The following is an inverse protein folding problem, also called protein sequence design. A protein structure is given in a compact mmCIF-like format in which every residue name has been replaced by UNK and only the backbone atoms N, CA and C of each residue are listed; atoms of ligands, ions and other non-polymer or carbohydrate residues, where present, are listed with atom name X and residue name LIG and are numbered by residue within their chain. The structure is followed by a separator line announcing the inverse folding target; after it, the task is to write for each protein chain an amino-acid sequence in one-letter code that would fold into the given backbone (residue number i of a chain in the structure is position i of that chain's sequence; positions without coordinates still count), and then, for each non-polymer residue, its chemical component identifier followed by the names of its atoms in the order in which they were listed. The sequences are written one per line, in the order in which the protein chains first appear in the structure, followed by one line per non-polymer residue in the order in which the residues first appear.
data_IF_905392696394
#
_entry.id   IF_905392696394
#
_cell.length_a   1.000
_cell.length_b   1.000
_cell.length_c   1.000
_cell.angle_alpha   90.00
_cell.angle_beta   90.00
_cell.angle_gamma   90.00
#
_symmetry.space_group_name_H-M   'P 1'
#
loop_
_entity.id
_entity.type
_entity.pdbx_description
1 polymer ?
#
# COMPACT_ATOMS: atom_id res chain seq x y z
N UNK A 1 8.27 95.24 -40.32
CA UNK A 1 7.14 94.26 -40.87
C UNK A 1 6.94 93.00 -39.74
N UNK A 2 5.34 92.89 -39.42
CA UNK A 2 5.11 92.03 -38.52
C UNK A 2 6.24 90.88 -38.30
N UNK A 3 7.10 90.21 -36.80
CA UNK A 3 7.43 88.68 -36.48
C UNK A 3 6.34 87.96 -36.59
N UNK A 4 6.53 87.34 -37.99
CA UNK A 4 5.37 85.75 -37.59
C UNK A 4 6.44 84.70 -37.05
N UNK A 5 6.40 84.52 -36.20
CA UNK A 5 6.96 84.01 -35.18
C UNK A 5 6.87 82.21 -35.73
N UNK A 6 7.05 81.85 -36.60
CA UNK A 6 7.33 80.29 -36.85
C UNK A 6 8.50 80.16 -36.92
N UNK A 7 8.82 79.02 -35.47
CA UNK A 7 9.58 78.56 -35.23
C UNK A 7 9.36 76.87 -35.88
N UNK A 8 10.11 77.07 -37.04
CA UNK A 8 10.25 75.44 -38.27
C UNK A 8 10.92 74.44 -37.28
N UNK A 9 10.24 73.11 -36.71
CA UNK A 9 10.64 72.09 -36.53
C UNK A 9 11.62 71.68 -36.88
N UNK A 10 13.29 71.28 -36.71
CA UNK A 10 14.48 71.40 -37.58
C UNK A 10 15.52 70.15 -36.82
N UNK A 11 15.84 69.39 -37.33
CA UNK A 11 16.70 68.37 -36.69
C UNK A 11 17.79 69.41 -35.89
N UNK A 12 17.99 68.83 -34.94
CA UNK A 12 19.30 69.17 -33.86
C UNK A 12 20.52 69.63 -34.69
N UNK A 13 21.39 70.72 -34.35
CA UNK A 13 22.89 70.74 -35.16
C UNK A 13 23.64 69.56 -35.02
N UNK A 14 23.93 68.40 -35.82
CA UNK A 14 24.68 67.72 -36.01
C UNK A 14 23.82 66.28 -36.25
N UNK A 15 22.84 66.60 -36.98
CA UNK A 15 21.48 64.90 -36.84
C UNK A 15 21.43 64.26 -35.63
N UNK A 16 20.31 63.39 -36.09
CA UNK A 16 20.17 62.74 -35.02
C UNK A 16 20.66 61.56 -34.69
N UNK A 17 20.78 60.90 -33.89
CA UNK A 17 21.67 59.46 -33.42
C UNK A 17 21.47 58.47 -34.09
N UNK A 18 22.16 58.03 -35.32
CA UNK A 18 22.34 56.82 -35.79
C UNK A 18 21.54 55.72 -35.37
N UNK A 19 20.50 55.47 -36.11
CA UNK A 19 19.40 54.07 -35.82
C UNK A 19 19.88 53.06 -35.85
N UNK A 20 20.09 51.86 -35.05
CA UNK A 20 20.61 50.59 -35.96
C UNK A 20 19.28 50.10 -36.58
N UNK A 21 19.10 50.30 -37.87
CA UNK A 21 18.12 49.01 -38.53
C UNK A 21 18.29 47.91 -39.07
N UNK A 22 19.65 47.34 -38.49
CA UNK A 22 19.73 45.84 -38.73
C UNK A 22 19.27 45.24 -37.76
N UNK A 23 18.43 44.06 -38.03
CA UNK A 23 18.02 43.15 -37.00
C UNK A 23 18.88 42.10 -35.90
N UNK A 24 19.28 42.98 -34.76
CA UNK A 24 20.07 42.01 -33.82
C UNK A 24 19.28 41.03 -33.33
N UNK A 25 19.91 40.00 -33.08
CA UNK A 25 19.67 38.71 -32.56
C UNK A 25 20.35 38.81 -31.09
N UNK A 26 19.55 38.31 -29.76
CA UNK A 26 19.87 37.98 -28.69
C UNK A 26 20.82 37.00 -28.14
N UNK A 27 21.89 36.90 -27.61
CA UNK A 27 22.52 36.37 -27.50
C UNK A 27 22.29 34.78 -26.40
N UNK A 28 21.62 33.92 -26.99
CA UNK A 28 21.32 32.71 -26.44
C UNK A 28 22.05 32.26 -25.27
N UNK A 29 22.26 32.13 -23.76
CA UNK A 29 22.68 31.91 -23.03
C UNK A 29 22.75 30.03 -23.10
N UNK A 30 21.96 29.57 -23.15
CA UNK A 30 21.20 28.02 -22.86
C UNK A 30 21.76 27.47 -24.20
N UNK A 31 22.99 27.42 -24.18
CA UNK A 31 23.51 26.67 -25.56
C UNK A 31 23.60 25.03 -25.67
N UNK A 32 23.28 24.56 -26.11
CA UNK A 32 24.01 22.98 -26.31
C UNK A 32 24.88 22.40 -25.24
N UNK A 33 26.13 22.56 -25.82
CA UNK A 33 27.38 22.94 -24.88
C UNK A 33 27.18 22.96 -23.36
N UNK A 34 26.26 23.69 -22.65
CA UNK A 34 25.95 24.17 -21.20
C UNK A 34 24.90 22.99 -21.10
N UNK A 35 23.98 22.97 -22.02
CA UNK A 35 22.28 22.07 -20.89
C UNK A 35 22.69 20.96 -20.90
N UNK A 36 23.49 20.43 -21.96
CA UNK A 36 23.81 18.71 -21.75
C UNK A 36 24.82 18.36 -20.68
N UNK A 37 25.98 19.53 -20.59
CA UNK A 37 26.43 19.25 -18.87
C UNK A 37 26.06 19.13 -17.78
N UNK A 38 25.11 20.68 -17.83
CA UNK A 38 24.20 20.57 -16.35
C UNK A 38 23.35 19.35 -16.52
N UNK A 39 22.05 18.79 -17.49
CA UNK A 39 21.93 18.22 -17.28
C UNK A 39 22.02 16.60 -17.21
N UNK A 40 23.54 16.31 -17.25
CA UNK A 40 24.35 14.94 -17.13
C UNK A 40 25.11 15.23 -15.39
N UNK A 41 25.17 16.44 -15.16
CA UNK A 41 25.76 16.58 -13.65
C UNK A 41 24.61 16.73 -12.49
N UNK A 42 23.14 17.03 -13.16
CA UNK A 42 21.93 16.76 -12.40
C UNK A 42 21.69 15.34 -12.32
N UNK A 43 22.04 14.48 -13.62
CA UNK A 43 21.13 13.03 -13.52
C UNK A 43 22.33 12.14 -12.69
N UNK A 44 23.50 12.56 -13.00
CA UNK A 44 24.51 12.05 -11.60
C UNK A 44 24.23 12.05 -10.61
N UNK A 45 24.35 13.30 -10.03
CA UNK A 45 23.87 13.84 -8.67
C UNK A 45 22.54 12.82 -7.89
N UNK A 46 21.41 12.67 -8.97
CA UNK A 46 20.17 12.38 -8.78
C UNK A 46 20.63 10.72 -8.52
N UNK A 47 21.21 10.43 -9.52
CA UNK A 47 21.63 9.03 -9.11
C UNK A 47 22.26 8.64 -8.02
N UNK A 48 23.37 9.14 -7.82
CA UNK A 48 23.96 8.86 -6.09
C UNK A 48 23.69 9.43 -5.00
N UNK A 49 22.50 10.17 -5.20
CA UNK A 49 21.38 10.01 -4.10
C UNK A 49 20.21 9.24 -4.25
N UNK A 50 19.78 8.77 -5.06
CA UNK A 50 18.81 8.00 -4.64
C UNK A 50 19.58 6.72 -4.47
N UNK A 51 20.89 6.10 -4.89
CA UNK A 51 21.53 5.10 -4.25
C UNK A 51 21.86 5.27 -3.22
N UNK A 52 22.20 6.52 -2.61
CA UNK A 52 22.29 6.50 -0.88
C UNK A 52 21.11 6.28 -0.27
N UNK A 53 19.99 6.95 -0.71
CA UNK A 53 18.69 6.44 0.06
C UNK A 53 17.95 4.88 -0.22
N UNK A 54 18.40 4.55 -1.11
CA UNK A 54 18.11 3.27 -1.48
C UNK A 54 18.66 1.88 -0.35
N UNK A 55 20.02 2.22 0.09
CA UNK A 55 20.87 1.90 1.00
C UNK A 55 20.31 1.94 2.20
N UNK A 56 19.68 3.10 2.76
CA UNK A 56 19.11 3.65 4.04
C UNK A 56 17.95 3.16 4.25
N UNK A 57 16.86 2.84 3.26
CA UNK A 57 15.50 2.12 3.15
C UNK A 57 16.00 0.70 3.48
N UNK A 58 16.90 0.00 2.47
CA UNK A 58 17.07 -1.34 2.90
C UNK A 58 17.90 -1.62 4.37
N UNK A 59 18.37 -0.86 5.07
CA UNK A 59 18.17 -0.40 6.69
C UNK A 59 17.22 -0.42 7.57
N UNK A 60 16.37 0.41 6.72
CA UNK A 60 14.89 0.73 8.01
C UNK A 60 14.19 -0.85 7.49
N UNK A 61 14.27 -1.49 6.34
CA UNK A 61 13.75 -2.39 6.21
C UNK A 61 13.92 -3.81 6.53
N UNK A 62 15.60 -3.65 7.25
CA UNK A 62 15.95 -4.94 8.05
C UNK A 62 15.63 -4.67 9.57
N UNK A 63 15.61 -3.41 9.53
CA UNK A 63 14.84 -4.00 11.12
C UNK A 63 13.80 -3.93 11.30
N UNK A 64 12.48 -3.52 10.25
CA UNK A 64 11.43 -4.32 10.41
C UNK A 64 11.36 -5.53 10.42
N UNK A 65 11.67 -5.84 9.29
CA UNK A 65 11.76 -7.70 9.48
C UNK A 65 12.10 -8.46 10.68
N UNK A 66 13.13 -7.52 11.19
CA UNK A 66 14.06 -8.36 12.71
C UNK A 66 13.33 -8.27 13.64
N UNK A 67 12.30 -7.08 13.64
CA UNK A 67 11.14 -6.51 14.65
C UNK A 67 9.72 -7.57 14.52
N UNK A 68 9.31 -7.87 13.07
CA UNK A 68 8.33 -8.89 12.80
C UNK A 68 8.93 -10.12 13.15
N UNK A 69 10.17 -10.93 12.91
CA UNK A 69 11.24 -11.89 13.62
C UNK A 69 10.81 -12.08 14.66
N UNK A 70 11.33 -11.12 15.51
CA UNK A 70 11.17 -11.27 17.38
C UNK A 70 9.57 -11.53 17.42
N UNK A 71 9.11 -10.94 17.36
CA UNK A 71 7.39 -10.74 17.57
C UNK A 71 6.92 -12.07 17.26
N UNK A 72 7.10 -12.60 16.02
CA UNK A 72 6.26 -13.61 14.92
C UNK A 72 6.28 -15.32 15.72
N UNK A 73 6.85 -15.65 16.91
CA UNK A 73 6.56 -16.74 18.14
C UNK A 73 5.93 -16.50 18.81
N UNK A 74 5.36 -14.98 19.49
CA UNK A 74 4.31 -14.44 20.17
C UNK A 74 2.58 -14.80 19.21
N UNK A 75 2.69 -14.29 18.42
CA UNK A 75 1.66 -14.36 17.14
C UNK A 75 1.36 -15.53 16.83
N UNK A 76 2.44 -16.32 16.51
CA UNK A 76 2.21 -17.89 16.07
C UNK A 76 1.42 -18.49 17.39
N UNK A 77 2.24 -18.81 18.40
CA UNK A 77 1.58 -19.00 19.74
C UNK A 77 0.12 -19.20 19.59
N UNK A 78 -0.70 -17.22 19.95
CA UNK A 78 -1.98 -16.68 20.20
C UNK A 78 -2.95 -17.49 18.95
N UNK A 79 -1.99 -17.67 17.76
CA UNK A 79 -2.73 -17.94 16.57
C UNK A 79 -3.08 -19.99 16.79
N UNK A 80 -2.07 -20.40 16.88
CA UNK A 80 -2.71 -21.77 17.05
C UNK A 80 -3.16 -22.06 18.25
N UNK A 81 -3.03 -21.34 19.18
CA UNK A 81 -3.80 -21.83 20.87
C UNK A 81 -5.19 -20.86 20.22
N UNK A 82 -5.73 -20.42 19.59
CA UNK A 82 -7.33 -19.91 19.40
C UNK A 82 -7.31 -21.06 18.22
N UNK A 83 -6.85 -20.94 17.42
CA UNK A 83 -6.98 -22.73 16.63
C UNK A 83 -7.25 -23.60 16.89
N UNK A 84 -6.68 -24.24 18.39
CA UNK A 84 -7.07 -25.70 18.93
C UNK A 84 -8.13 -25.69 19.35
N UNK A 85 -8.59 -24.38 19.92
CA UNK A 85 -9.69 -23.80 20.67
C UNK A 85 -10.99 -24.45 19.97
N UNK A 86 -10.94 -23.91 18.55
CA UNK A 86 -12.02 -23.74 16.89
C UNK A 86 -12.15 -25.13 17.17
N UNK A 87 -11.11 -26.02 16.78
CA UNK A 87 -10.94 -27.11 16.05
C UNK A 87 -11.65 -28.10 17.42
N UNK A 88 -11.03 -28.29 19.05
CA UNK A 88 -11.92 -28.60 20.22
C UNK A 88 -13.33 -28.46 20.29
N UNK A 89 -13.90 -26.90 19.93
CA UNK A 89 -15.15 -27.04 19.88
C UNK A 89 -16.05 -27.41 19.22
N UNK A 90 -15.54 -27.44 17.64
CA UNK A 90 -16.11 -28.42 16.16
C UNK A 90 -15.90 -29.73 16.62
N UNK A 91 -15.02 -30.22 17.24
CA UNK A 91 -15.00 -31.75 17.70
C UNK A 91 -16.02 -32.36 18.66
N UNK A 92 -16.40 -31.78 19.60
CA UNK A 92 -17.22 -31.61 20.47
C UNK A 92 -18.92 -31.31 20.16
N UNK A 93 -18.58 -30.44 18.98
CA UNK A 93 -20.37 -30.22 18.05
C UNK A 93 -20.23 -31.42 17.44
N UNK A 94 -19.65 -32.26 16.54
CA UNK A 94 -19.88 -33.40 15.86
C UNK A 94 -19.82 -34.66 16.92
N UNK A 95 -19.34 -34.71 17.71
CA UNK A 95 -19.87 -35.73 18.92
C UNK A 95 -21.44 -35.47 19.42
N UNK A 96 -21.83 -34.46 20.03
CA UNK A 96 -23.35 -34.37 20.45
C UNK A 96 -23.56 -34.45 19.14
N UNK A 97 -23.80 -33.97 17.88
CA UNK A 97 -24.87 -34.30 16.75
C UNK A 97 -24.71 -35.71 16.18
N UNK A 98 -23.48 -36.64 15.97
CA UNK A 98 -23.19 -37.73 15.22
C UNK A 98 -23.39 -38.71 16.59
N UNK A 99 -24.14 -39.00 17.60
CA UNK A 99 -23.84 -39.81 18.95
C UNK A 99 -25.11 -41.16 18.46
N UNK A 100 -25.93 -40.50 17.65
CA UNK A 100 -27.20 -41.53 17.43
C UNK A 100 -27.05 -42.41 16.02
N UNK A 101 -25.94 -42.21 15.24
CA UNK A 101 -25.31 -42.72 14.32
C UNK A 101 -24.66 -43.64 13.78
N UNK A 102 -24.71 -44.76 13.55
CA UNK A 102 -24.07 -46.20 13.46
C UNK A 102 -23.21 -46.23 12.93
N UNK A 103 -21.94 -47.12 13.23
CA UNK A 103 -20.48 -46.65 13.08
C UNK A 103 -19.38 -44.97 13.06
N UNK A 104 -20.33 -44.10 13.46
CA UNK A 104 -19.67 -42.68 13.38
C UNK A 104 -18.68 -43.03 14.36
N UNK A 105 -17.34 -42.80 14.03
CA UNK A 105 -16.17 -42.37 14.40
C UNK A 105 -15.49 -40.67 14.49
N UNK A 106 -15.74 -40.11 15.33
CA UNK A 106 -14.92 -38.12 15.50
C UNK A 106 -14.11 -37.99 15.01
N UNK A 107 -13.76 -37.22 13.93
CA UNK A 107 -12.92 -37.55 12.69
C UNK A 107 -11.98 -38.32 12.20
N UNK A 108 -13.32 -39.23 11.69
CA UNK A 108 -12.99 -40.25 10.81
C UNK A 108 -14.01 -39.95 10.06
N UNK A 109 -14.02 -40.69 8.42
CA UNK A 109 -15.12 -40.63 7.83
C UNK A 109 -15.59 -42.62 8.09
N UNK A 110 -16.50 -42.44 8.93
CA UNK A 110 -17.27 -43.75 9.33
C UNK A 110 -15.66 -44.56 10.00
N UNK A 111 -14.87 -44.74 10.78
CA UNK A 111 -13.69 -45.22 10.70
C UNK A 111 -12.70 -45.60 10.27
N UNK A 112 -12.36 -44.71 9.18
CA UNK A 112 -11.51 -44.41 8.30
C UNK A 112 -10.90 -43.28 8.17
N UNK A 113 -9.26 -43.18 7.81
CA UNK A 113 -8.96 -41.84 8.11
C UNK A 113 -9.55 -41.11 6.70
N UNK A 114 -9.59 -40.19 6.94
CA UNK A 114 -9.54 -39.40 5.95
C UNK A 114 -8.80 -38.88 4.58
N UNK A 115 -7.50 -38.82 5.05
CA UNK A 115 -6.12 -38.70 4.35
C UNK A 115 -5.10 -39.70 4.50
N UNK A 116 -4.49 -40.50 3.84
CA UNK A 116 -3.57 -41.60 4.03
C UNK A 116 -2.15 -40.64 3.77
N UNK A 117 -1.61 -41.24 5.38
CA UNK A 117 -0.56 -40.44 5.21
C UNK A 117 0.44 -41.56 5.73
N UNK A 118 1.93 -40.91 5.12
CA UNK A 118 2.81 -42.00 5.67
C UNK A 118 3.18 -41.54 7.43
N UNK A 119 2.64 -42.39 8.09
CA UNK A 119 2.72 -42.41 9.57
C UNK A 119 1.69 -41.04 10.13
N UNK A 120 2.27 -41.03 11.31
CA UNK A 120 1.23 -40.01 12.20
C UNK A 120 1.60 -38.66 11.70
N UNK A 121 1.22 -38.42 10.64
CA UNK A 121 1.62 -36.84 10.09
C UNK A 121 -0.14 -36.25 10.52
N UNK A 122 0.50 -34.39 10.83
CA UNK A 122 -1.10 -33.85 11.13
C UNK A 122 -1.18 -33.06 9.50
N UNK A 123 -2.25 -32.74 9.53
CA UNK A 123 -2.74 -32.57 8.10
C UNK A 123 -3.63 -31.11 8.68
N UNK A 124 -3.59 -29.92 8.45
CA UNK A 124 -4.13 -28.60 8.15
C UNK A 124 -5.58 -28.61 7.76
N UNK A 125 -6.18 -28.60 8.51
CA UNK A 125 -8.09 -28.47 7.96
C UNK A 125 -7.94 -27.38 6.95
N UNK A 126 -9.29 -27.80 6.33
CA UNK A 126 -9.17 -26.72 5.32
C UNK A 126 -10.28 -25.09 6.37
N UNK A 127 -10.23 -24.09 5.22
CA UNK A 127 -10.97 -23.48 6.18
C UNK A 127 -12.57 -23.39 6.39
N UNK A 128 -13.32 -24.27 5.48
CA UNK A 128 -14.49 -24.19 5.61
C UNK A 128 -15.07 -25.03 7.04
N UNK A 129 -13.69 -26.14 7.13
CA UNK A 129 -13.90 -27.20 8.30
C UNK A 129 -13.44 -26.67 9.32
N UNK A 130 -12.50 -25.75 9.15
CA UNK A 130 -12.49 -24.80 10.89
C UNK A 130 -13.51 -24.57 10.99
N UNK A 131 -14.50 -23.29 9.84
CA UNK A 131 -15.41 -22.37 10.07
C UNK A 131 -16.70 -22.89 10.08
N UNK A 132 -17.14 -24.21 9.67
CA UNK A 132 -18.25 -24.97 9.32
C UNK A 132 -19.41 -24.45 10.27
N UNK A 133 -19.12 -24.48 11.75
CA UNK A 133 -19.67 -23.81 12.60
C UNK A 133 -20.21 -22.38 13.04
N UNK A 134 -19.55 -21.47 12.38
CA UNK A 134 -19.34 -20.04 12.24
C UNK A 134 -20.28 -19.57 11.23
N UNK A 135 -20.53 -17.65 11.47
CA UNK A 135 -21.03 -17.30 10.51
C UNK A 135 -20.29 -16.98 10.05
N UNK A 136 -21.09 -16.84 8.55
CA UNK A 136 -19.84 -16.32 7.18
C UNK A 136 -19.34 -15.03 6.81
N UNK A 137 -19.69 -14.24 7.89
CA UNK A 137 -18.82 -13.46 8.15
C UNK A 137 -17.57 -13.31 8.59
N UNK A 138 -17.99 -14.12 9.68
CA UNK A 138 -16.45 -14.50 10.63
C UNK A 138 -15.59 -15.27 9.87
N UNK A 139 -15.76 -15.76 8.88
CA UNK A 139 -14.94 -16.84 8.15
C UNK A 139 -14.36 -15.66 6.90
N UNK A 140 -14.95 -14.44 6.27
CA UNK A 140 -14.40 -13.70 5.82
C UNK A 140 -13.57 -12.75 6.54
N UNK A 141 -13.85 -12.18 7.44
CA UNK A 141 -13.14 -11.37 8.27
C UNK A 141 -11.81 -11.96 8.49
N UNK A 142 -11.80 -13.49 8.96
CA UNK A 142 -10.31 -14.24 9.16
C UNK A 142 -9.79 -14.35 7.95
N UNK A 143 -10.30 -14.71 6.80
CA UNK A 143 -9.82 -14.99 5.36
C UNK A 143 -9.20 -13.31 4.84
N UNK A 144 -9.70 -12.55 5.09
CA UNK A 144 -9.09 -11.67 4.37
C UNK A 144 -8.25 -10.83 5.17
N UNK A 145 -7.68 -11.34 6.33
CA UNK A 145 -6.40 -11.26 7.20
C UNK A 145 -5.83 -9.43 6.93
N UNK A 146 -6.49 -8.76 6.32
CA UNK A 146 -6.04 -7.50 5.64
C UNK A 146 -6.48 -6.41 7.26
N UNK A 147 -5.54 -6.62 7.86
CA UNK A 147 -5.91 -5.10 9.08
C UNK A 147 -7.08 -4.04 9.11
N UNK A 148 -7.90 -4.56 9.78
CA UNK A 148 -9.14 -4.12 9.28
C UNK A 148 -9.18 -2.97 10.09
N UNK A 149 -9.72 -2.02 9.80
CA UNK A 149 -9.51 -0.43 10.63
C UNK A 149 -10.59 -1.18 11.60
N UNK A 150 -11.38 -1.91 11.77
CA UNK A 150 -12.53 -2.21 12.54
C UNK A 150 -11.59 -2.50 14.13
N UNK A 151 -10.45 -2.67 14.17
CA UNK A 151 -10.11 -3.13 15.51
C UNK A 151 -9.25 -1.98 16.11
N UNK A 152 -8.96 -0.56 15.83
CA UNK A 152 -8.23 0.48 15.85
C UNK A 152 -9.18 1.81 16.32
N UNK A 153 -10.73 2.08 15.84
CA UNK A 153 -11.56 2.98 16.57
C UNK A 153 -12.56 2.71 15.67
N UNK A 154 -13.61 3.72 16.67
CA UNK A 154 -14.94 3.70 15.40
C UNK A 154 -14.56 4.48 14.26
N UNK A 155 -14.89 4.05 12.93
CA UNK A 155 -14.81 4.43 11.73
C UNK A 155 -15.55 5.54 11.55
N UNK A 156 -14.81 6.81 11.05
CA UNK A 156 -15.82 8.28 10.77
C UNK A 156 -16.94 8.24 10.34
N UNK A 157 -17.11 7.14 9.14
CA UNK A 157 -18.86 7.19 8.68
C UNK A 157 -19.66 6.37 9.38
N UNK A 158 -19.01 5.29 10.71
CA UNK A 158 -19.90 4.70 11.32
C UNK A 158 -20.84 5.47 11.95
N UNK A 159 -20.97 7.03 12.55
CA UNK A 159 -21.93 7.87 12.98
C UNK A 159 -23.02 8.05 11.94
N UNK A 160 -22.38 7.83 10.66
CA UNK A 160 -23.51 8.50 9.41
C UNK A 160 -24.38 7.27 8.50
N UNK A 161 -23.79 6.11 9.08
CA UNK A 161 -24.22 4.78 8.69
C UNK A 161 -25.47 4.28 9.45
N UNK A 162 -26.86 4.32 9.13
CA UNK A 162 -27.68 3.43 9.94
C UNK A 162 -27.01 1.95 10.27
N UNK A 163 -27.32 1.39 11.11
CA UNK A 163 -26.57 0.19 11.89
C UNK A 163 -27.61 -1.58 10.56
N UNK A 164 -28.69 -0.98 10.53
CA UNK A 164 -29.54 -1.80 9.08
C UNK A 164 -28.76 -1.75 8.08
N UNK A 165 -28.21 -0.91 7.59
CA UNK A 165 -27.22 -0.68 6.59
C UNK A 165 -25.95 -1.30 6.65
N UNK A 166 -25.06 -0.86 7.88
CA UNK A 166 -23.95 -1.49 7.85
C UNK A 166 -23.94 -3.07 7.82
N UNK A 167 -24.66 -3.58 8.47
CA UNK A 167 -24.72 -5.17 8.34
C UNK A 167 -24.30 -6.12 6.64
N UNK A 168 -24.62 -5.06 5.90
CA UNK A 168 -24.85 -5.81 4.51
C UNK A 168 -23.58 -5.28 3.74
N UNK A 169 -23.05 -3.67 3.60
CA UNK A 169 -21.75 -3.33 3.62
C UNK A 169 -20.50 -3.95 3.81
N UNK A 170 -20.47 -4.10 4.88
CA UNK A 170 -19.33 -4.50 5.49
C UNK A 170 -19.30 -6.31 6.21
#
# INVERSE_FOLDING_TARGET
MADKNFRQDMPPEGGYRKFNWNRTYPKIVWRPGIIIPTLVGCAAFGTYQGYAQKKHRQTEKFEDNDIMNAIQPFLTAERDRRWIKILKKNREIENELMKDVPGWKTGTWYGEPVYFTLGDKWWDPGQLEVFAHSPRKAQSDEYMFRHHSEYSAPKFYDKWIPEILGRYIW
#
